data_IF_221893311747
#
_entry.id   IF_221893311747
#
_cell.length_a   1.000
_cell.length_b   1.000
_cell.length_c   1.000
_cell.angle_alpha   90.00
_cell.angle_beta   90.00
_cell.angle_gamma   90.00
#
_symmetry.space_group_name_H-M   'P 1'
#
loop_
_entity.id
_entity.type
_entity.pdbx_description
1 polymer ?
#
# COMPACT_ATOMS: atom_id res chain seq x y z
N UNK A 1 2.95 -7.21 -13.20
CA UNK A 1 1.01 -6.54 -12.59
C UNK A 1 0.97 -7.46 -11.20
N UNK A 2 1.05 -7.43 -9.93
CA UNK A 2 0.51 -8.39 -8.73
C UNK A 2 -0.61 -8.36 -8.97
N UNK A 3 -1.48 -9.11 -8.41
CA UNK A 3 -3.18 -9.64 -8.57
C UNK A 3 -3.64 -9.47 -7.34
N UNK A 4 -4.17 -8.50 -7.32
CA UNK A 4 -4.82 -8.34 -5.72
C UNK A 4 -6.06 -9.27 -5.91
N UNK A 5 -6.28 -9.73 -4.57
CA UNK A 5 -7.43 -10.30 -3.89
C UNK A 5 -8.53 -9.64 -3.71
N UNK A 6 -8.87 -8.12 -3.38
CA UNK A 6 -9.79 -7.70 -3.22
C UNK A 6 -9.83 -6.49 -4.00
N UNK A 7 -10.65 -5.59 -4.50
CA UNK A 7 -11.02 -4.44 -5.58
C UNK A 7 -10.97 -3.34 -4.99
N UNK A 8 -10.61 -2.21 -5.62
CA UNK A 8 -11.35 -1.07 -4.73
C UNK A 8 -12.22 -0.47 -4.46
N UNK A 9 -13.49 -1.13 -5.16
CA UNK A 9 -14.54 -0.71 -4.85
C UNK A 9 -14.93 -1.97 -3.42
N UNK A 10 -14.82 -3.03 -3.42
CA UNK A 10 -15.45 -3.97 -1.97
C UNK A 10 -14.38 -3.13 -1.03
N UNK A 11 -12.69 -2.84 -1.38
CA UNK A 11 -12.01 -2.08 -0.18
C UNK A 11 -13.34 -1.17 0.23
N UNK A 12 -13.94 0.34 -0.74
CA UNK A 12 -13.88 0.92 -0.13
C UNK A 12 -15.57 1.13 0.78
N UNK A 13 -16.20 -0.06 0.09
CA UNK A 13 -17.57 0.17 0.42
C UNK A 13 -17.57 -0.86 1.90
N UNK A 14 -16.14 -1.70 2.58
CA UNK A 14 -16.32 -2.29 3.48
C UNK A 14 -15.24 -1.59 4.84
N UNK A 15 -14.65 -0.30 4.10
CA UNK A 15 -13.72 0.49 4.95
C UNK A 15 -14.15 1.51 5.44
N UNK A 16 -14.08 2.00 6.71
CA UNK A 16 -13.94 3.53 6.93
C UNK A 16 -13.09 4.84 6.14
N UNK A 17 -12.39 3.90 4.81
CA UNK A 17 -11.74 5.10 4.05
C UNK A 17 -12.30 6.11 3.52
N UNK A 18 -12.16 7.46 3.66
CA UNK A 18 -12.68 8.46 3.13
C UNK A 18 -12.83 8.70 1.43
N UNK A 19 -14.11 8.55 0.87
CA UNK A 19 -13.74 8.61 -0.71
C UNK A 19 -12.43 10.00 -0.95
N UNK A 20 -12.26 10.87 -0.11
CA UNK A 20 -10.71 11.25 -0.61
C UNK A 20 -9.70 10.89 -0.50
N UNK A 21 -9.72 9.82 0.08
CA UNK A 21 -8.24 8.82 -0.12
C UNK A 21 -8.12 7.96 -1.36
N UNK A 22 -7.07 8.96 -2.47
CA UNK A 22 -6.75 7.69 -3.58
C UNK A 22 -6.34 6.40 -3.55
N UNK A 23 -6.82 6.04 -4.39
CA UNK A 23 -6.67 4.24 -4.45
C UNK A 23 -4.79 3.88 -4.83
N UNK A 24 -4.47 4.88 -5.06
CA UNK A 24 -2.57 4.90 -5.68
C UNK A 24 -2.42 5.24 -3.97
N UNK A 25 -2.57 5.57 -3.19
CA UNK A 25 -2.13 5.81 -1.71
C UNK A 25 -2.23 4.33 -1.09
N UNK A 26 -3.67 4.25 -1.17
CA UNK A 26 -3.71 2.65 -0.12
C UNK A 26 -3.23 1.71 -1.31
N UNK A 27 -3.07 0.95 -2.15
CA UNK A 27 -2.84 0.17 -3.33
C UNK A 27 -1.25 -0.44 -2.53
N UNK A 28 -0.02 0.23 -2.09
CA UNK A 28 0.87 -0.26 -1.66
C UNK A 28 0.38 -0.75 -0.09
N UNK A 29 0.02 -0.52 0.35
CA UNK A 29 -0.50 -1.22 1.74
C UNK A 29 -1.27 -2.26 1.67
N UNK A 30 -2.04 -2.23 0.57
CA UNK A 30 -3.01 -4.08 0.41
C UNK A 30 -1.82 -4.96 -0.29
N UNK A 31 -0.93 -4.43 -0.67
CA UNK A 31 0.26 -5.14 -1.32
C UNK A 31 0.45 -5.80 -0.58
N UNK A 32 1.22 -4.92 0.58
CA UNK A 32 1.92 -5.13 2.02
C UNK A 32 1.36 -6.19 2.72
N UNK A 33 -0.05 -5.82 2.96
CA UNK A 33 -0.93 -6.83 3.56
C UNK A 33 -1.12 -8.34 3.14
N UNK A 34 -1.26 -8.26 1.42
CA UNK A 34 -1.67 -9.52 1.08
C UNK A 34 -0.09 -10.18 1.14
N UNK A 35 1.52 -9.74 0.93
CA UNK A 35 2.65 -10.50 1.16
C UNK A 35 3.02 -11.09 2.56
N UNK A 36 2.57 -9.91 3.11
CA UNK A 36 3.80 -9.75 5.16
C UNK A 36 2.49 -10.27 5.68
N UNK A 37 0.92 -10.23 5.82
CA UNK A 37 -0.22 -10.80 6.20
C UNK A 37 -1.13 -11.98 5.87
N UNK A 38 -1.23 -12.38 4.86
CA UNK A 38 -2.05 -13.35 4.03
C UNK A 38 -0.84 -14.67 3.53
N UNK A 39 -0.07 -13.91 2.70
CA UNK A 39 1.57 -15.56 2.14
C UNK A 39 1.47 -16.05 3.34
N UNK A 40 1.60 -15.61 4.08
CA UNK A 40 2.70 -16.68 5.90
C UNK A 40 0.89 -17.96 5.93
N UNK A 41 -0.13 -16.97 6.69
CA UNK A 41 -1.27 -17.74 6.79
C UNK A 41 -1.61 -18.99 5.66
N UNK A 42 -2.14 -18.84 4.82
CA UNK A 42 -2.30 -19.47 3.60
C UNK A 42 -0.77 -20.73 3.04
N UNK A 43 -0.02 -20.15 3.45
CA UNK A 43 1.29 -20.82 2.69
C UNK A 43 1.65 -20.52 1.01
N UNK A 44 2.43 -21.01 0.99
CA UNK A 44 3.15 -20.48 -0.16
C UNK A 44 2.65 -21.01 -1.23
N UNK A 45 2.33 -22.14 -1.04
CA UNK A 45 1.58 -23.52 -2.57
C UNK A 45 0.04 -22.76 -2.79
N UNK A 46 -0.60 -22.41 -1.97
CA UNK A 46 -2.08 -22.39 -1.78
C UNK A 46 -2.29 -20.90 -2.16
N UNK A 47 -1.67 -20.06 -1.63
CA UNK A 47 -1.31 -18.35 -2.13
C UNK A 47 -1.26 -18.28 -3.89
N UNK A 48 0.16 -18.78 -4.09
CA UNK A 48 0.29 -19.14 -6.07
C UNK A 48 -0.61 -19.48 -6.47
N UNK A 49 -1.33 -20.19 -6.16
CA UNK A 49 -2.82 -20.75 -6.73
C UNK A 49 -4.21 -20.00 -6.99
N UNK A 50 -3.78 -19.75 -5.64
CA UNK A 50 -4.97 -17.93 -6.01
C UNK A 50 -4.56 -16.90 -6.53
N UNK A 51 -3.44 -16.60 -6.76
CA UNK A 51 -2.66 -15.62 -7.31
C UNK A 51 -3.04 -16.02 -9.02
N UNK A 52 -2.78 -17.40 -8.99
CA UNK A 52 -2.80 -17.63 -10.81
C UNK A 52 -4.00 -17.76 -11.10
N UNK A 53 -5.12 -18.34 -10.45
CA UNK A 53 -6.56 -18.40 -10.73
C UNK A 53 -7.10 -16.96 -10.59
N UNK A 54 -7.11 -15.96 -9.91
CA UNK A 54 -7.10 -14.56 -10.04
C UNK A 54 -7.19 -14.09 -11.28
N UNK A 55 -5.54 -14.21 -12.15
CA UNK A 55 -5.07 -13.36 -13.13
C UNK A 55 -5.85 -13.87 -14.19
N UNK A 56 -6.03 -15.37 -13.83
CA UNK A 56 -6.40 -16.22 -15.18
C UNK A 56 -7.77 -16.04 -15.43
N UNK A 57 -8.69 -15.69 -14.34
CA UNK A 57 -9.98 -15.75 -13.97
C UNK A 57 -11.10 -17.03 -13.96
N UNK A 58 -9.58 -17.92 -13.64
CA UNK A 58 -10.43 -19.50 -13.65
C UNK A 58 -10.37 -19.66 -12.25
N UNK A 59 -11.03 -18.80 -11.31
CA UNK A 59 -10.72 -19.42 -9.43
C UNK A 59 -11.89 -20.23 -9.60
N UNK A 60 -11.77 -21.62 -8.96
CA UNK A 60 -12.68 -22.53 -8.38
C UNK A 60 -13.89 -22.00 -7.41
N UNK A 61 -15.31 -22.67 -7.80
CA UNK A 61 -15.88 -21.65 -6.34
C UNK A 61 -15.19 -22.06 -4.78
N UNK A 62 -14.80 -22.87 -4.79
CA UNK A 62 -14.26 -23.28 -3.41
C UNK A 62 -13.07 -22.09 -2.87
N UNK A 63 -12.51 -21.68 -3.77
CA UNK A 63 -11.52 -20.67 -4.02
C UNK A 63 -12.19 -19.39 -3.62
N UNK A 64 -12.84 -19.06 -4.49
CA UNK A 64 -13.97 -17.94 -4.63
C UNK A 64 -14.28 -17.87 -2.92
N UNK A 65 -15.25 -18.73 -2.38
CA UNK A 65 -15.44 -18.88 -1.12
C UNK A 65 -14.31 -18.54 -0.26
N UNK A 66 -13.03 -19.21 -0.23
CA UNK A 66 -11.98 -18.96 0.63
C UNK A 66 -11.77 -17.26 0.73
N UNK A 67 -11.53 -16.93 -0.95
CA UNK A 67 -11.42 -15.14 -1.06
C UNK A 67 -12.58 -14.30 -0.64
N UNK A 68 -13.81 -14.49 -0.77
CA UNK A 68 -14.66 -13.87 -0.28
C UNK A 68 -15.30 -13.30 1.17
N UNK A 69 -15.13 -15.34 1.81
CA UNK A 69 -15.50 -14.90 2.82
C UNK A 69 -14.88 -14.60 3.85
N UNK A 70 -13.27 -15.15 3.53
CA UNK A 70 -12.29 -15.64 4.59
C UNK A 70 -11.17 -14.47 4.25
N UNK A 71 -10.55 -14.10 3.37
CA UNK A 71 -9.41 -13.55 2.90
C UNK A 71 -9.72 -12.15 2.40
N UNK A 72 -10.63 -11.31 1.97
CA UNK A 72 -10.82 -9.99 1.97
C UNK A 72 -11.25 -9.73 3.39
N UNK A 73 -12.33 -9.97 3.80
CA UNK A 73 -12.55 -9.54 5.63
C UNK A 73 -11.30 -9.37 6.29
N UNK A 74 -10.09 -10.52 6.03
CA UNK A 74 -9.49 -10.26 6.91
C UNK A 74 -8.23 -9.11 6.30
N UNK A 75 -8.28 -9.31 4.80
CA UNK A 75 -7.03 -8.35 4.76
C UNK A 75 -7.89 -6.52 4.67
N UNK A 76 -9.15 -6.55 4.90
CA UNK A 76 -9.94 -5.10 5.43
C UNK A 76 -9.46 -4.69 6.93
N UNK A 77 -9.29 -6.03 7.77
CA UNK A 77 -9.52 -5.93 8.97
C UNK A 77 -7.79 -5.64 9.16
N UNK A 78 -6.65 -5.56 8.74
CA UNK A 78 -5.42 -5.69 8.81
C UNK A 78 -5.23 -4.25 7.76
N UNK A 79 -5.87 -3.98 6.99
CA UNK A 79 -5.62 -2.43 6.62
C UNK A 79 -6.49 -1.20 7.64
N UNK A 80 -7.69 -1.62 7.80
CA UNK A 80 -7.43 -1.13 9.27
C UNK A 80 -6.55 -0.28 10.24
N UNK A 81 -5.89 -1.70 10.68
CA UNK A 81 -4.42 -1.38 11.42
C UNK A 81 -3.59 -0.64 11.29
N UNK A 82 -2.97 -1.06 9.76
CA UNK A 82 -2.06 -0.43 9.38
C UNK A 82 -2.10 0.74 8.39
N UNK A 83 -3.05 1.21 7.86
CA UNK A 83 -3.71 2.26 6.77
C UNK A 83 -3.48 3.57 7.60
N UNK A 84 -4.27 4.09 9.16
CA UNK A 84 -3.83 4.76 9.58
C UNK A 84 -2.34 5.87 9.32
N UNK A 85 -1.62 4.71 10.12
CA UNK A 85 -0.34 4.92 10.49
C UNK A 85 0.79 5.60 9.32
N UNK A 86 0.35 4.63 7.65
CA UNK A 86 0.56 4.93 6.10
C UNK A 86 0.10 6.67 5.78
N UNK A 87 -1.01 6.79 6.20
CA UNK A 87 -1.89 7.86 5.72
C UNK A 87 -1.53 9.19 6.72
N UNK A 88 -1.08 8.84 8.11
CA UNK A 88 -0.46 10.13 8.46
C UNK A 88 0.65 10.25 8.42
N UNK A 89 1.62 9.40 7.96
CA UNK A 89 2.82 10.13 7.35
C UNK A 89 3.06 9.74 6.04
N UNK A 90 2.34 10.77 5.78
CA UNK A 90 2.79 11.04 4.34
C UNK A 90 4.27 11.65 4.19
N UNK A 91 5.32 10.88 3.39
CA UNK A 91 6.20 11.56 3.37
C UNK A 91 6.78 12.36 2.38
N UNK A 92 5.91 13.39 2.65
CA UNK A 92 6.37 14.48 1.67
C UNK A 92 8.13 14.85 1.99
N UNK A 93 8.33 14.84 0.77
CA UNK A 93 9.35 15.66 0.54
C UNK A 93 9.32 17.22 0.68
N UNK A 94 8.66 17.69 1.91
CA UNK A 94 8.77 18.97 2.02
C UNK A 94 9.94 19.37 1.84
N UNK A 95 10.38 19.96 0.63
CA UNK A 95 11.16 21.23 0.67
C UNK A 95 10.28 22.14 1.15
N UNK A 96 10.99 22.80 2.21
CA UNK A 96 10.25 23.95 2.68
C UNK A 96 10.41 25.20 1.99
N UNK A 97 9.19 25.46 1.02
CA UNK A 97 8.88 26.49 0.52
C UNK A 97 9.28 27.75 1.79
N UNK A 98 10.68 28.27 1.93
CA UNK A 98 10.67 28.97 2.69
C UNK A 98 12.39 29.72 2.38
N UNK A 99 12.46 30.60 1.61
CA UNK A 99 13.61 31.22 1.45
C UNK A 99 14.85 30.33 0.99
N UNK A 100 15.11 31.18 -0.49
CA UNK A 100 16.67 30.14 -0.81
C UNK A 100 17.77 30.31 -0.19
N UNK A 101 18.06 29.28 0.55
CA UNK A 101 19.45 28.95 1.37
C UNK A 101 20.17 29.93 0.54
N UNK A 102 20.43 31.27 0.65
CA UNK A 102 21.84 31.90 0.32
C UNK A 102 23.64 30.60 0.71
N UNK A 103 23.42 29.96 0.06
CA UNK A 103 24.98 29.46 -0.38
C UNK A 103 25.42 30.60 0.50
N UNK A 104 26.71 30.49 1.56
CA UNK A 104 27.70 31.14 1.94
C UNK A 104 28.37 31.37 0.97
N UNK A 105 28.15 32.44 0.08
CA UNK A 105 29.36 32.64 -0.39
C UNK A 105 30.80 33.19 0.13
N UNK A 106 31.53 32.02 0.54
CA UNK A 106 33.20 32.23 0.94
C UNK A 106 33.58 33.24 -0.30
N UNK A 107 33.80 34.62 0.54
CA UNK A 107 34.09 35.51 -0.09
C UNK A 107 36.13 34.98 0.19
N UNK A 108 37.02 35.10 -0.82
CA UNK A 108 38.34 34.52 -0.56
C UNK A 108 38.41 35.84 -0.11
N UNK A 109 38.71 36.18 0.89
CA UNK A 109 39.51 38.07 1.31
C UNK A 109 40.55 37.40 1.12
N UNK A 110 41.21 38.03 0.20
CA UNK A 110 42.99 37.82 -0.12
C UNK A 110 43.79 37.82 1.09
N UNK A 111 44.41 36.86 1.26
CA UNK A 111 45.41 37.32 2.31
C UNK A 111 46.66 37.93 1.54
N UNK A 112 46.79 38.94 1.47
CA UNK A 112 47.75 40.02 1.03
C UNK A 112 48.79 39.34 1.69
N UNK A 113 50.14 39.21 0.62
CA UNK A 113 51.31 39.25 1.11
C UNK A 113 51.84 40.55 0.33
#
# INVERSE_FOLDING_TARGET
MKALFISEETLLDNSIINENVSYTQIRPTVIKVQEMRIQPIVGSPLYGELVTQVVSGTTTALNQTLLEDYIQPAMIQWLYYELPMVLAFKYMNKVPDGEPQQLPTVELTSIGT
#
